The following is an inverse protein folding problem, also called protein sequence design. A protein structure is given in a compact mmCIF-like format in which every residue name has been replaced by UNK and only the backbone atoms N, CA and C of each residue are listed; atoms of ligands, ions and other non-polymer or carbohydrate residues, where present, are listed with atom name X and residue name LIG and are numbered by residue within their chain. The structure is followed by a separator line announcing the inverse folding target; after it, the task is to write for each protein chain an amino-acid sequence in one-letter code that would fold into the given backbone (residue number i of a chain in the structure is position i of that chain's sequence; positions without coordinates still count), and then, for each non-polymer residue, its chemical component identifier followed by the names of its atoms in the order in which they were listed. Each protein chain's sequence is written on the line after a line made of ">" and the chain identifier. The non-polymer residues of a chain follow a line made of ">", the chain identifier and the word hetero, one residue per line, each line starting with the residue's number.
data_IF_509277654114
#
_entry.id   IF_509277654114
#
_cell.length_a   1.000
_cell.length_b   1.000
_cell.length_c   1.000
_cell.angle_alpha   90.00
_cell.angle_beta   90.00
_cell.angle_gamma   90.00
#
_symmetry.space_group_name_H-M   'P 1'
#
loop_
_entity.id
_entity.type
_entity.pdbx_description
1 polymer ?
#
# COMPACT_ATOMS: atom_id res chain seq x y z
N UNK A 1 12.23 -15.04 11.36
CA UNK A 1 11.71 -14.24 9.95
C UNK A 1 12.91 -13.12 9.70
N UNK A 2 13.06 -13.31 9.15
CA UNK A 2 14.49 -12.01 7.77
C UNK A 2 13.77 -11.01 7.76
N UNK A 3 13.63 -9.93 8.52
CA UNK A 3 13.01 -8.95 8.38
C UNK A 3 14.18 -7.40 7.48
N UNK A 4 15.33 -7.82 6.36
CA UNK A 4 16.12 -7.19 5.97
C UNK A 4 15.00 -6.31 4.78
N UNK A 5 15.61 -5.30 4.87
CA UNK A 5 14.59 -4.77 3.67
C UNK A 5 14.87 -4.88 2.22
N UNK A 6 14.20 -5.03 1.32
CA UNK A 6 14.48 -5.38 -0.41
C UNK A 6 13.49 -4.31 -1.45
N UNK A 7 14.24 -3.96 -2.46
CA UNK A 7 13.79 -3.33 -3.57
C UNK A 7 12.84 -4.57 -4.34
N UNK A 8 11.78 -4.09 -5.13
CA UNK A 8 11.06 -4.76 -5.94
C UNK A 8 11.53 -5.20 -7.40
N UNK A 9 11.23 -6.19 -7.56
CA UNK A 9 11.56 -6.88 -8.80
C UNK A 9 10.62 -6.81 -10.08
N UNK A 10 10.84 -6.61 -11.17
CA UNK A 10 10.38 -6.05 -12.48
C UNK A 10 9.62 -7.96 -12.98
N UNK A 11 8.11 -7.68 -12.52
CA UNK A 11 7.37 -8.91 -13.17
C UNK A 11 7.01 -8.33 -14.45
N UNK A 12 6.78 -7.66 -14.65
CA UNK A 12 5.88 -7.29 -16.30
C UNK A 12 6.54 -5.64 -16.76
N UNK A 13 7.15 -5.87 -18.31
CA UNK A 13 7.20 -4.69 -18.72
C UNK A 13 6.42 -4.56 -20.01
N UNK A 14 6.29 -3.17 -20.39
CA UNK A 14 5.82 -3.13 -21.93
C UNK A 14 5.32 -1.95 -22.17
N UNK A 15 4.88 -1.16 -23.41
CA UNK A 15 5.38 0.09 -23.72
C UNK A 15 4.67 0.73 -23.15
N UNK A 16 3.08 0.51 -22.01
CA UNK A 16 2.34 1.04 -21.36
C UNK A 16 2.70 1.40 -19.85
N UNK A 17 3.82 0.54 -19.81
CA UNK A 17 4.70 1.24 -18.17
C UNK A 17 5.23 -0.71 -17.36
N UNK A 18 5.12 -0.55 -16.35
CA UNK A 18 6.13 -1.35 -15.80
C UNK A 18 5.17 -1.71 -14.45
N UNK A 19 5.14 -3.13 -14.53
CA UNK A 19 4.42 -3.70 -13.02
C UNK A 19 5.96 -4.75 -12.09
N UNK A 20 5.87 -4.19 -10.90
CA UNK A 20 6.80 -4.79 -9.90
C UNK A 20 6.45 -5.27 -9.00
N UNK A 21 7.14 -6.47 -8.19
CA UNK A 21 6.64 -7.04 -7.32
C UNK A 21 8.22 -7.18 -5.61
N UNK A 22 7.22 -7.48 -4.38
CA UNK A 22 7.94 -8.19 -3.75
C UNK A 22 7.67 -9.83 -3.17
N UNK A 23 8.04 -10.43 -4.12
CA UNK A 23 8.54 -12.00 -3.95
C UNK A 23 8.32 -12.56 -2.46
N UNK A 24 7.52 -13.04 -2.35
CA UNK A 24 7.61 -13.99 -0.64
C UNK A 24 9.20 -14.61 -0.67
N UNK A 25 9.75 -14.80 -1.88
CA UNK A 25 10.96 -15.71 -2.06
C UNK A 25 12.20 -14.64 -1.58
N UNK A 26 11.71 -13.60 -2.32
CA UNK A 26 12.85 -12.46 -1.81
C UNK A 26 12.95 -11.81 -0.34
N UNK A 27 11.80 -11.64 0.11
CA UNK A 27 11.15 -11.12 1.07
C UNK A 27 10.21 -12.17 1.97
N UNK A 28 11.08 -13.36 2.82
CA UNK A 28 10.05 -14.30 3.17
C UNK A 28 9.31 -13.63 4.20
N UNK A 29 9.11 -12.16 5.08
CA UNK A 29 9.06 -11.69 5.88
C UNK A 29 7.38 -12.00 5.80
N UNK A 30 7.44 -11.13 3.99
CA UNK A 30 5.87 -10.96 3.52
C UNK A 30 5.06 -12.05 3.62
N UNK A 31 5.40 -13.44 3.29
CA UNK A 31 4.79 -14.58 3.43
C UNK A 31 4.55 -15.10 4.76
N UNK A 32 5.56 -14.89 5.49
CA UNK A 32 5.07 -14.93 6.99
C UNK A 32 4.36 -14.48 7.75
N UNK A 33 4.44 -13.14 7.22
CA UNK A 33 3.52 -12.14 8.07
C UNK A 33 2.33 -11.91 7.30
N UNK A 34 1.87 -12.80 6.36
CA UNK A 34 0.17 -12.73 5.31
C UNK A 34 0.54 -11.15 5.06
N UNK A 35 0.99 -10.68 4.35
CA UNK A 35 0.92 -9.26 4.02
C UNK A 35 1.69 -9.08 2.82
N UNK A 36 1.33 -8.32 1.61
CA UNK A 36 1.62 -7.75 0.20
C UNK A 36 1.71 -6.62 -0.24
N UNK A 37 2.87 -6.90 -0.93
CA UNK A 37 2.95 -5.30 -1.46
C UNK A 37 3.14 -5.14 -3.29
N UNK A 38 2.81 -4.11 -3.70
CA UNK A 38 3.73 -3.78 -5.48
C UNK A 38 4.04 -2.64 -5.84
N UNK A 39 4.20 -2.19 -6.72
CA UNK A 39 4.50 -1.21 -7.10
C UNK A 39 4.00 -1.03 -9.04
N UNK A 40 2.92 -0.62 -9.17
CA UNK A 40 2.71 0.26 -10.17
C UNK A 40 3.41 1.33 -10.91
N UNK A 41 3.74 1.07 -12.37
CA UNK A 41 4.17 2.43 -13.00
C UNK A 41 3.17 2.71 -14.47
N UNK A 42 2.57 3.24 -14.57
CA UNK A 42 2.25 3.88 -15.98
C UNK A 42 2.14 5.34 -16.87
N UNK A 43 3.51 4.57 -17.82
CA UNK A 43 3.81 5.69 -18.48
C UNK A 43 2.49 6.62 -19.06
N UNK A 44 2.62 7.45 -19.60
CA UNK A 44 1.62 8.85 -19.97
C UNK A 44 0.63 7.62 -21.24
N UNK A 45 -0.28 7.78 -21.01
CA UNK A 45 -1.70 6.59 -21.86
C UNK A 45 -1.25 5.40 -21.45
N UNK A 46 -0.71 4.91 -20.16
CA UNK A 46 -0.49 4.03 -19.77
C UNK A 46 -1.74 3.21 -19.34
N UNK A 47 -2.44 1.95 -19.39
CA UNK A 47 -3.64 1.21 -19.11
C UNK A 47 -3.63 0.10 -18.59
N UNK A 48 -3.50 0.23 -17.28
CA UNK A 48 -3.72 -1.42 -16.33
C UNK A 48 -5.30 -2.01 -17.07
N UNK A 49 -5.06 -3.33 -17.80
CA UNK A 49 -6.40 -3.95 -17.70
C UNK A 49 -7.06 -4.04 -16.85
N UNK A 50 -8.55 -3.88 -16.97
CA UNK A 50 -9.44 -4.31 -15.28
C UNK A 50 -9.27 -5.72 -15.10
N UNK A 51 -9.23 -5.80 -13.40
CA UNK A 51 -8.48 -6.93 -13.02
C UNK A 51 -9.20 -7.13 -11.95
N UNK A 52 -8.88 -8.19 -10.46
CA UNK A 52 -9.42 -8.11 -9.30
C UNK A 52 -8.30 -9.01 -8.72
N UNK A 53 -8.30 -8.96 -7.64
CA UNK A 53 -7.27 -9.47 -6.03
C UNK A 53 -8.15 -10.34 -5.57
N UNK A 54 -6.76 -11.41 -5.44
CA UNK A 54 -7.21 -11.90 -4.03
C UNK A 54 -7.32 -11.65 -2.42
N UNK A 55 -6.65 -10.13 -2.77
CA UNK A 55 -6.23 -9.23 -1.25
C UNK A 55 -6.84 -7.88 -1.52
N UNK A 56 -7.04 -7.42 -0.20
CA UNK A 56 -7.29 -6.28 -0.06
C UNK A 56 -6.59 -5.39 0.27
N UNK A 57 -6.01 -4.10 -0.27
CA UNK A 57 -4.88 -3.26 -0.05
C UNK A 57 -5.02 -1.85 -0.62
N UNK A 58 -4.40 -1.22 0.21
CA UNK A 58 -4.09 0.44 0.17
C UNK A 58 -3.35 1.01 -1.73
N UNK A 59 -3.67 1.60 -2.44
CA UNK A 59 -2.94 1.92 -3.10
C UNK A 59 -2.29 3.27 -2.54
N UNK A 60 -0.93 3.65 -2.53
CA UNK A 60 -0.55 5.36 -2.57
C UNK A 60 0.00 5.96 -3.31
N UNK A 61 -0.40 7.01 -3.75
CA UNK A 61 0.26 7.39 -5.39
C UNK A 61 1.73 8.32 -5.02
N UNK A 62 2.71 7.98 -5.47
CA UNK A 62 3.91 8.74 -5.15
C UNK A 62 4.53 9.68 -6.18
N UNK A 63 3.93 9.74 -7.30
CA UNK A 63 3.90 10.32 -8.55
C UNK A 63 3.02 10.68 -9.43
N UNK A 64 2.75 11.76 -10.05
CA UNK A 64 1.58 11.82 -11.14
C UNK A 64 0.59 12.07 -10.66
N UNK A 65 -0.18 13.50 -11.22
CA UNK A 65 -1.20 14.34 -11.22
C UNK A 65 -2.04 14.37 -11.76
N UNK A 66 -2.40 13.10 -12.31
CA UNK A 66 -4.07 13.13 -13.96
C UNK A 66 -4.04 11.61 -13.92
N UNK A 67 -3.94 10.57 -12.87
CA UNK A 67 -4.05 9.29 -12.93
C UNK A 67 -5.53 9.10 -13.19
N UNK A 68 -6.15 8.33 -13.41
CA UNK A 68 -7.83 7.79 -13.74
C UNK A 68 -7.64 6.43 -12.95
N UNK A 69 -8.99 5.83 -11.94
CA UNK A 69 -8.87 4.12 -11.71
C UNK A 69 -10.52 4.42 -12.08
N UNK A 70 -11.01 3.31 -12.83
CA UNK A 70 -12.31 2.61 -12.69
C UNK A 70 -12.38 1.54 -12.00
N UNK A 71 -13.45 1.70 -10.44
CA UNK A 71 -13.76 0.86 -10.13
C UNK A 71 -15.46 0.41 -9.57
N UNK A 72 -15.10 -1.31 -10.07
CA UNK A 72 -16.40 -1.88 -9.88
C UNK A 72 -16.60 -2.65 -8.31
N UNK A 73 -17.56 -2.03 -7.53
CA UNK A 73 -17.46 -2.98 -6.35
C UNK A 73 -18.29 -4.46 -6.10
N UNK A 74 -17.60 -5.38 -5.45
CA UNK A 74 -18.84 -6.40 -5.63
C UNK A 74 -20.13 -6.23 -5.35
N UNK A 75 -21.20 -7.26 -6.16
CA UNK A 75 -22.72 -6.93 -5.59
C UNK A 75 -22.95 -5.54 -6.20
N UNK A 76 -22.40 -4.85 -7.53
CA UNK A 76 -22.52 -3.52 -7.63
C UNK A 76 -22.57 -3.93 -9.66
N UNK A 77 -23.64 -2.92 -9.69
CA UNK A 77 -23.70 -3.08 -11.41
C UNK A 77 -23.45 -1.68 -12.00
N UNK A 78 -22.64 -0.51 -11.18
CA UNK A 78 -22.01 0.91 -11.43
C UNK A 78 -20.68 0.47 -11.11
N UNK A 79 -20.16 1.73 -12.03
CA UNK A 79 -18.59 2.04 -12.31
C UNK A 79 -18.36 3.16 -11.71
N UNK A 80 -17.17 3.40 -10.72
CA UNK A 80 -17.06 4.82 -10.08
C UNK A 80 -15.50 4.77 -11.25
N UNK A 81 -15.69 5.75 -11.40
CA UNK A 81 -14.39 6.74 -11.82
C UNK A 81 -13.88 8.03 -11.25
N UNK A 82 -12.62 7.28 -10.89
CA UNK A 82 -11.93 8.44 -10.18
C UNK A 82 -10.85 9.01 -10.39
N UNK A 83 -10.02 10.28 -9.79
CA UNK A 83 -9.01 11.06 -10.54
C UNK A 83 -8.31 10.87 -9.37
N UNK A 84 -6.62 10.33 -9.44
CA UNK A 84 -5.63 10.41 -8.27
C UNK A 84 -4.50 10.97 -8.64
N UNK A 85 -4.11 11.56 -7.56
CA UNK A 85 -2.83 12.58 -7.70
C UNK A 85 -1.81 12.19 -7.11
N UNK A 86 -0.37 12.75 -6.65
CA UNK A 86 0.24 12.17 -5.41
C UNK A 86 -0.02 12.56 -4.47
N UNK A 87 0.29 11.76 -3.30
CA UNK A 87 -0.40 11.94 -2.01
C UNK A 87 -1.50 10.92 -1.87
N UNK A 88 -2.39 10.81 -3.00
CA UNK A 88 -3.75 10.40 -2.43
C UNK A 88 -3.45 8.76 -2.18
N UNK A 89 -4.23 8.36 -1.14
CA UNK A 89 -4.57 6.72 -0.38
C UNK A 89 -5.99 6.56 -1.27
N UNK A 90 -6.14 5.23 -1.93
CA UNK A 90 -7.17 4.66 -2.30
C UNK A 90 -7.32 2.99 -2.01
N UNK A 91 -8.47 2.73 -0.69
CA UNK A 91 -8.32 1.70 -0.72
C UNK A 91 -9.44 0.85 -1.77
N UNK A 92 -8.55 -0.52 -2.12
CA UNK A 92 -8.80 -1.52 -2.85
C UNK A 92 -9.50 -2.55 -1.81
N UNK A 93 -11.25 -2.47 -1.85
CA UNK A 93 -11.45 -3.76 -1.26
C UNK A 93 -11.70 -5.19 -2.13
N UNK A 94 -11.70 -6.46 -1.38
CA UNK A 94 -11.72 -7.34 -1.82
C UNK A 94 -12.51 -7.76 -2.75
N UNK A 95 -11.88 -8.38 -3.85
CA UNK A 95 -12.52 -8.73 -5.36
C UNK A 95 -13.40 -7.74 -5.84
N UNK A 96 -12.81 -6.44 -5.55
CA UNK A 96 -13.33 -5.07 -6.60
C UNK A 96 -12.45 -5.38 -7.90
N UNK A 97 -13.55 -5.47 -8.89
CA UNK A 97 -12.33 -5.01 -10.46
C UNK A 97 -12.06 -3.29 -10.60
N UNK A 98 -11.07 -3.37 -10.59
CA UNK A 98 -10.47 -2.19 -11.32
C UNK A 98 -9.66 -2.24 -12.56
N UNK A 99 -9.79 -1.16 -13.10
CA UNK A 99 -8.65 -0.57 -14.13
C UNK A 99 -7.53 0.62 -13.50
N UNK A 100 -6.74 0.43 -14.71
CA UNK A 100 -5.81 2.47 -13.89
C UNK A 100 -5.15 2.90 -15.09
N UNK A 101 -5.42 4.03 -15.40
CA UNK A 101 -4.73 4.75 -16.61
C UNK A 101 -4.10 5.97 -16.01
N UNK A 102 -3.00 6.19 -16.88
CA UNK A 102 -2.19 7.72 -16.60
C UNK A 102 -3.01 8.86 -17.75
N UNK A 103 -4.08 9.42 -17.69
CA UNK A 103 -4.66 10.29 -18.42
C UNK A 103 -3.61 11.54 -18.92
N UNK A 104 -2.46 11.60 -18.50
CA UNK A 104 -1.34 12.65 -19.04
C UNK A 104 -1.03 12.50 -20.08
N UNK A 105 -1.04 14.02 -20.81
CA UNK A 105 -0.49 13.63 -22.33
C UNK A 105 0.61 13.40 -22.40
N UNK A 106 1.63 13.18 -23.83
CA UNK A 106 2.83 12.67 -24.16
C UNK A 106 4.14 13.17 -23.59
N UNK A 107 3.86 14.32 -22.62
CA UNK A 107 5.13 14.95 -21.91
C UNK A 107 5.02 15.43 -20.18
N UNK A 108 3.53 14.06 -20.12
CA UNK A 108 3.57 14.46 -18.34
C UNK A 108 4.50 13.85 -17.36
N UNK A 109 5.04 13.36 -16.65
CA UNK A 109 5.16 12.15 -15.86
C UNK A 109 4.54 10.74 -15.78
N UNK A 110 5.38 10.12 -14.97
CA UNK A 110 4.42 8.43 -14.88
C UNK A 110 3.65 8.74 -13.96
N UNK A 111 2.44 8.14 -13.93
CA UNK A 111 1.89 7.66 -12.52
C UNK A 111 2.60 6.67 -11.96
N UNK A 112 3.12 6.71 -10.74
CA UNK A 112 3.80 5.43 -10.08
C UNK A 112 2.80 5.39 -8.85
N UNK A 113 2.18 4.01 -8.49
CA UNK A 113 1.84 3.60 -7.11
C UNK A 113 1.93 2.45 -6.66
N UNK A 114 2.04 2.88 -5.11
CA UNK A 114 2.71 1.60 -4.65
C UNK A 114 1.27 0.78 -4.09
N UNK A 115 0.91 -0.39 -3.74
CA UNK A 115 -0.19 -1.04 -2.99
C UNK A 115 0.69 -2.19 -1.86
N UNK A 116 -0.30 -1.54 -0.75
CA UNK A 116 0.22 -2.53 0.26
C UNK A 116 -1.16 -3.40 0.51
N UNK A 117 -1.06 -4.77 1.28
CA UNK A 117 -2.02 -5.34 1.10
C UNK A 117 -1.87 -6.50 2.18
N UNK A 118 -3.15 -7.31 2.58
CA UNK A 118 -2.94 -8.10 3.53
C UNK A 118 -3.65 -9.53 2.41
N UNK A 119 -2.74 -10.75 2.76
CA UNK A 119 -2.79 -11.58 2.32
C UNK A 119 -3.01 -12.72 2.78
N UNK A 120 -3.85 -12.61 3.99
CA UNK A 120 -4.16 -13.83 4.77
C UNK A 120 -5.10 -14.86 4.32
N UNK A 121 -5.86 -14.35 2.95
CA UNK A 121 -6.79 -15.30 1.92
C UNK A 121 -6.53 -15.61 0.83
N UNK A 122 -4.95 -15.09 0.68
CA UNK A 122 -4.39 -14.84 -1.01
C UNK A 122 -4.47 -16.53 -1.28
N UNK A 123 -4.00 -16.49 -2.45
CA UNK A 123 -3.79 -17.89 -2.68
C UNK A 123 -1.87 -18.53 -2.47
N UNK A 124 -1.12 -17.03 -2.77
CA UNK A 124 0.13 -17.33 -2.18
C UNK A 124 0.56 -16.33 -0.92
N UNK A 125 0.71 -16.54 -0.30
CA UNK A 125 1.00 -16.08 1.19
C UNK A 125 1.96 -14.90 0.58
N UNK A 126 1.74 -14.10 1.07
CA UNK A 126 3.08 -12.76 0.58
C UNK A 126 2.61 -11.74 -0.60
N UNK A 127 1.89 -12.22 -1.35
CA UNK A 127 1.58 -11.57 -2.47
C UNK A 127 0.35 -11.21 -3.15
N UNK A 128 0.01 -10.33 -3.95
CA UNK A 128 -0.90 -9.61 -4.39
C UNK A 128 -1.22 -10.67 -5.89
N UNK A 129 -2.40 -11.66 -5.71
CA UNK A 129 -2.79 -12.16 -7.26
C UNK A 129 -3.78 -11.85 -7.54
N UNK A 130 -3.49 -11.51 -9.39
CA UNK A 130 -4.28 -10.80 -10.06
C UNK A 130 -5.18 -11.75 -10.98
N UNK A 131 -6.36 -11.52 -11.38
CA UNK A 131 -7.46 -11.87 -11.78
C UNK A 131 -7.90 -11.04 -12.76
N UNK A 132 -7.30 -10.96 -14.44
CA UNK A 132 -7.55 -10.23 -15.25
C UNK A 132 -9.14 -10.71 -16.02
N UNK A 133 -9.66 -9.65 -16.48
CA UNK A 133 -11.22 -9.49 -17.32
C UNK A 133 -11.20 -9.55 -18.44
N UNK A 134 -9.76 -9.15 -19.25
CA UNK A 134 -9.73 -8.94 -20.42
C UNK A 134 -8.36 -8.88 -20.69
N UNK A 135 -7.76 -8.84 -21.79
CA UNK A 135 -6.57 -9.33 -22.38
C UNK A 135 -6.24 -10.81 -22.71
N UNK A 136 -4.69 -10.94 -22.94
CA UNK A 136 -4.19 -12.76 -22.56
C UNK A 136 -4.45 -13.37 -21.47
N UNK A 137 -4.51 -13.02 -20.40
CA UNK A 137 -4.86 -13.37 -19.11
C UNK A 137 -6.14 -13.65 -18.60
N UNK A 138 -6.86 -13.08 -19.55
CA UNK A 138 -8.69 -13.23 -19.55
C UNK A 138 -8.91 -14.02 -18.79
N UNK A 139 -9.81 -14.09 -17.78
CA UNK A 139 -10.70 -15.40 -17.40
C UNK A 139 -12.05 -15.39 -18.18
N UNK A 140 -12.59 -14.58 -18.92
CA UNK A 140 -13.50 -14.65 -19.93
C UNK A 140 -12.97 -15.04 -21.12
N UNK A 141 -12.05 -15.30 -21.84
CA UNK A 141 -11.43 -15.75 -22.62
C UNK A 141 -10.79 -17.45 -22.45
N UNK A 142 -10.79 -17.54 -21.20
CA UNK A 142 -10.51 -18.77 -20.42
C UNK A 142 -11.73 -19.86 -20.58
N UNK A 143 -12.60 -19.54 -20.84
CA UNK A 143 -13.81 -20.10 -21.20
C UNK A 143 -13.92 -20.48 -22.73
N UNK A 144 -14.38 -21.92 -22.76
CA UNK A 144 -15.01 -22.27 -24.66
C UNK A 144 -15.91 -20.93 -24.93
N UNK A 145 -15.39 -20.94 -26.51
CA UNK A 145 -16.14 -20.12 -26.97
C UNK A 145 -17.93 -20.20 -27.26
N UNK A 146 -18.10 -21.59 -27.36
CA UNK A 146 -19.48 -22.46 -27.10
C UNK A 146 -20.14 -21.22 -25.81
N UNK A 147 -19.54 -21.52 -24.92
CA UNK A 147 -20.34 -21.36 -22.91
C UNK A 147 -20.30 -19.94 -22.89
N UNK A 148 -19.28 -19.31 -23.60
CA UNK A 148 -19.38 -17.90 -24.05
C UNK A 148 -20.48 -17.37 -24.62
N UNK A 149 -20.18 -17.86 -26.13
CA UNK A 149 -21.51 -17.80 -26.87
C UNK A 149 -23.16 -17.49 -26.80
N UNK A 150 -23.27 -19.38 -25.45
CA UNK A 150 -24.73 -19.21 -25.02
C UNK A 150 -24.97 -18.67 -24.16
N UNK A 151 -23.66 -18.29 -23.10
CA UNK A 151 -24.16 -17.07 -21.56
C UNK A 151 -24.54 -15.79 -22.23
N UNK A 152 -23.86 -15.26 -23.06
CA UNK A 152 -24.15 -13.79 -23.74
C UNK A 152 -25.32 -14.10 -24.68
N UNK A 153 -25.49 -15.60 -25.06
CA UNK A 153 -26.95 -15.18 -26.19
C UNK A 153 -25.99 -14.07 -27.81
N UNK A 154 -24.85 -15.03 -27.88
CA UNK A 154 -24.40 -14.00 -29.35
C UNK A 154 -23.78 -15.76 -30.14
N UNK A 155 -23.30 -14.99 -31.23
CA UNK A 155 -23.10 -16.09 -32.06
C UNK A 155 -21.43 -16.50 -31.80
N UNK A 156 -20.57 -17.46 -31.82
CA UNK A 156 -19.49 -18.15 -31.97
C UNK A 156 -18.25 -17.02 -32.65
N UNK A 157 -18.37 -16.16 -33.12
CA UNK A 157 -18.00 -15.63 -34.01
C UNK A 157 -17.90 -14.09 -33.17
N UNK A 158 -18.63 -13.85 -32.72
CA UNK A 158 -18.82 -12.65 -31.36
C UNK A 158 -18.66 -13.02 -30.50
N UNK A 159 -18.26 -14.05 -29.56
CA UNK A 159 -17.75 -14.96 -28.58
C UNK A 159 -15.82 -14.45 -28.67
N UNK A 160 -15.74 -14.99 -29.95
CA UNK A 160 -14.15 -15.15 -30.31
C UNK A 160 -13.85 -13.79 -29.79
N UNK A 161 -14.42 -12.38 -30.89
CA UNK A 161 -13.90 -11.24 -30.73
C UNK A 161 -13.85 -11.07 -29.34
N UNK A 162 -15.01 -10.91 -28.82
CA UNK A 162 -15.32 -10.51 -27.14
C UNK A 162 -13.59 -10.90 -26.59
N UNK A 163 -13.57 -12.32 -26.74
CA UNK A 163 -12.20 -13.07 -25.91
C UNK A 163 -11.28 -12.41 -26.19
N UNK A 164 -11.10 -12.26 -27.46
CA UNK A 164 -9.67 -12.29 -28.24
C UNK A 164 -9.30 -11.55 -29.03
N UNK A 165 -9.76 -10.28 -28.86
CA UNK A 165 -9.45 -9.20 -29.40
C UNK A 165 -8.36 -8.30 -29.09
N UNK A 166 -8.40 -8.31 -27.65
CA UNK A 166 -7.26 -7.71 -26.71
C UNK A 166 -6.02 -8.46 -26.75
N UNK A 167 -4.82 -7.98 -27.27
CA UNK A 167 -3.50 -9.28 -27.20
C UNK A 167 -2.39 -8.68 -25.88
N UNK A 168 -2.95 -7.94 -24.91
CA UNK A 168 -2.42 -7.07 -24.37
C UNK A 168 -2.02 -8.30 -22.86
N UNK A 169 -1.06 -8.01 -22.03
CA UNK A 169 -1.02 -9.02 -21.07
C UNK A 169 -1.66 -8.50 -19.32
N UNK A 170 -0.81 -7.43 -19.35
CA UNK A 170 -1.36 -6.76 -17.66
C UNK A 170 -1.54 -5.16 -17.98
N UNK A 171 -0.49 -4.81 -18.98
CA UNK A 171 -0.66 -3.03 -18.95
C UNK A 171 -0.24 -2.79 -20.97
N UNK A 172 -1.03 -2.11 -20.99
CA UNK A 172 -0.77 -1.72 -22.84
C UNK A 172 -0.87 -0.14 -23.09
N UNK A 173 -0.14 0.40 -23.92
CA UNK A 173 -0.36 1.30 -24.45
C UNK A 173 -1.35 2.26 -25.39
N UNK A 174 -2.28 3.25 -24.93
CA UNK A 174 -2.80 3.60 -25.71
C UNK A 174 -2.96 4.78 -26.45
N UNK A 175 -3.86 4.68 -27.39
CA UNK A 175 -3.43 5.65 -28.72
C UNK A 175 -4.01 6.88 -28.16
N UNK A 176 -4.33 8.28 -29.33
CA UNK A 176 -4.61 9.63 -29.14
C UNK A 176 -6.52 9.52 -29.75
N UNK A 177 -6.99 8.08 -30.15
CA UNK A 177 -8.03 8.13 -30.91
C UNK A 177 -9.44 8.02 -29.89
N UNK A 178 -10.47 8.64 -31.42
CA UNK A 178 -11.97 7.98 -30.62
C UNK A 178 -12.12 6.66 -29.59
N UNK A 179 -11.36 5.59 -30.37
CA UNK A 179 -11.61 4.63 -29.74
C UNK A 179 -11.10 4.30 -28.41
N UNK A 180 -10.24 5.71 -27.80
CA UNK A 180 -9.48 5.22 -26.38
C UNK A 180 -9.87 6.26 -25.43
N UNK A 181 -11.32 7.22 -25.80
CA UNK A 181 -11.70 7.90 -24.98
C UNK A 181 -12.29 7.60 -23.31
N UNK A 182 -11.18 7.73 -23.06
CA UNK A 182 -11.44 7.36 -21.36
C UNK A 182 -13.17 8.00 -20.35
N UNK A 183 -13.75 7.03 -20.02
CA UNK A 183 -14.98 7.60 -19.15
C UNK A 183 -14.07 8.91 -17.94
N UNK A 184 -15.29 10.09 -17.57
CA UNK A 184 -15.11 10.86 -17.35
C UNK A 184 -14.96 10.80 -15.57
N UNK A 185 -13.82 11.52 -14.69
CA UNK A 185 -14.33 11.20 -13.26
C UNK A 185 -15.23 12.00 -12.73
N UNK A 186 -15.93 11.52 -11.36
CA UNK A 186 -17.23 11.81 -10.67
C UNK A 186 -16.12 12.66 -9.65
N UNK A 187 -16.04 13.68 -8.79
CA UNK A 187 -15.56 14.44 -8.41
C UNK A 187 -16.26 13.88 -7.17
N UNK A 188 -17.68 13.58 -6.98
CA UNK A 188 -18.31 13.32 -5.67
C UNK A 188 -17.71 11.71 -5.08
N UNK A 189 -17.86 10.84 -6.44
CA UNK A 189 -16.89 10.12 -6.16
C UNK A 189 -15.40 9.39 -5.58
N UNK A 190 -14.62 10.69 -6.17
CA UNK A 190 -13.06 10.86 -5.82
C UNK A 190 -13.19 11.46 -4.56
N UNK A 191 -13.63 12.01 -3.97
CA UNK A 191 -13.90 12.59 -2.43
C UNK A 191 -14.12 11.58 -2.05
N UNK A 192 -15.08 10.67 -2.01
CA UNK A 192 -15.49 9.61 -1.06
C UNK A 192 -14.52 8.22 -1.30
N UNK A 193 -13.80 8.02 -2.04
CA UNK A 193 -13.32 6.98 -2.11
C UNK A 193 -12.00 7.37 -2.00
N UNK A 194 -11.19 9.03 -2.04
CA UNK A 194 -9.82 8.41 -1.98
C UNK A 194 -9.62 9.88 -0.73
N UNK A 195 -7.91 9.62 -0.10
CA UNK A 195 -7.92 10.49 0.66
C UNK A 195 -6.81 11.07 0.41
N UNK A 196 -6.26 12.41 0.42
CA UNK A 196 -4.94 13.13 0.15
C UNK A 196 -4.09 13.47 1.39
N UNK A 197 -2.80 12.27 1.90
CA UNK A 197 -2.29 12.47 3.11
C UNK A 197 -0.94 13.16 3.15
N UNK A 198 -1.41 14.53 3.36
CA UNK A 198 -0.39 15.93 2.90
C UNK A 198 0.52 15.97 3.92
N UNK A 199 -0.04 15.49 5.30
CA UNK A 199 0.91 16.17 6.71
C UNK A 199 2.18 15.37 7.01
N UNK A 200 2.84 16.13 8.07
CA UNK A 200 4.42 15.41 8.37
C UNK A 200 4.03 14.12 9.06
N UNK A 201 3.50 13.78 10.20
CA UNK A 201 3.09 12.57 10.33
C UNK A 201 1.66 12.17 10.58
N UNK A 202 1.08 11.33 10.32
CA UNK A 202 -0.43 10.72 10.59
C UNK A 202 -0.81 9.44 10.33
N UNK A 203 -1.58 9.12 10.97
CA UNK A 203 -2.24 7.90 10.93
C UNK A 203 -3.45 7.70 10.61
N UNK A 204 -3.82 6.90 9.18
CA UNK A 204 -5.70 7.51 8.30
C UNK A 204 -6.41 5.99 9.18
N UNK A 205 -7.34 6.13 10.00
CA UNK A 205 -8.19 5.14 10.48
C UNK A 205 -9.59 5.05 9.71
N UNK A 206 -10.68 4.17 10.08
CA UNK A 206 -11.57 4.30 9.49
C UNK A 206 -12.62 5.61 10.33
N UNK A 207 -12.17 6.19 11.37
CA UNK A 207 -12.66 7.33 11.70
C UNK A 207 -12.33 8.76 10.60
N UNK A 208 -11.28 9.01 10.12
CA UNK A 208 -10.99 9.69 9.25
C UNK A 208 -11.24 9.65 8.05
N UNK A 209 -10.64 8.76 7.67
CA UNK A 209 -11.61 7.79 5.95
C UNK A 209 -12.46 7.09 6.59
N UNK A 210 -13.83 6.80 6.47
CA UNK A 210 -14.55 5.80 7.02
C UNK A 210 -14.71 4.49 5.50
N UNK A 211 -13.84 5.16 4.52
CA UNK A 211 -14.10 3.90 3.40
C UNK A 211 -12.73 2.67 3.49
N UNK A 212 -11.93 3.53 4.29
CA UNK A 212 -10.71 2.38 4.88
C UNK A 212 -11.72 0.96 5.46
N UNK A 213 -12.91 1.09 5.76
CA UNK A 213 -13.18 -0.06 6.55
C UNK A 213 -13.31 -1.22 5.66
N UNK A 214 -13.90 -0.97 4.55
CA UNK A 214 -14.03 -2.13 2.99
C UNK A 214 -12.99 -2.44 2.62
N UNK A 215 -11.51 -1.97 2.72
CA UNK A 215 -10.25 -2.87 2.57
C UNK A 215 -10.29 -3.52 4.30
N UNK A 216 -10.57 -3.02 5.68
CA UNK A 216 -9.87 -3.67 6.67
C UNK A 216 -8.48 -2.91 7.33
N UNK A 217 -8.01 -2.07 6.51
CA UNK A 217 -6.82 -1.47 6.34
C UNK A 217 -6.60 -0.18 6.85
N UNK A 218 -5.83 0.41 7.90
CA UNK A 218 -5.35 1.75 7.71
C UNK A 218 -3.64 2.01 7.21
N UNK A 219 -3.38 3.35 6.84
CA UNK A 219 -3.01 3.84 6.65
C UNK A 219 -1.77 4.62 7.29
N UNK A 220 -0.15 5.16 6.93
CA UNK A 220 0.49 6.01 7.86
C UNK A 220 1.29 6.29 7.00
N UNK A 221 1.16 7.93 7.23
CA UNK A 221 2.43 8.49 6.85
C UNK A 221 3.22 8.94 7.65
N UNK A 222 4.48 8.79 7.81
CA UNK A 222 5.80 9.65 8.11
C UNK A 222 6.93 10.04 7.59
N UNK A 223 6.82 11.14 7.98
CA UNK A 223 7.65 12.60 7.10
C UNK A 223 8.52 12.91 8.20
N UNK A 224 9.81 12.49 7.92
CA UNK A 224 11.28 12.99 9.36
C UNK A 224 11.37 14.29 7.95
N UNK A 225 12.17 15.31 8.94
CA UNK A 225 12.98 16.22 8.40
C UNK A 225 14.47 15.83 8.89
N UNK A 226 15.52 16.64 8.45
CA UNK A 226 17.08 15.77 8.26
C UNK A 226 17.16 15.52 9.49
N UNK A 227 17.65 14.00 10.42
CA UNK A 227 18.17 13.92 11.45
C UNK A 227 17.56 13.74 12.69
N UNK A 228 16.24 13.89 11.91
CA UNK A 228 14.60 13.77 13.07
C UNK A 228 14.19 12.05 13.30
N UNK A 229 13.88 11.75 14.36
CA UNK A 229 13.42 10.39 15.00
C UNK A 229 12.24 10.45 15.40
N UNK A 230 11.82 9.20 14.72
CA UNK A 230 10.28 8.78 15.15
C UNK A 230 9.76 8.30 16.77
N UNK A 231 9.03 8.33 17.51
CA UNK A 231 9.09 7.77 18.79
C UNK A 231 8.84 6.46 18.20
N UNK A 232 9.62 5.80 19.16
CA UNK A 232 9.60 3.91 18.89
C UNK A 232 7.64 3.52 19.10
N UNK A 233 7.54 3.06 18.61
CA UNK A 233 6.30 2.58 18.56
C UNK A 233 5.50 0.90 18.40
N UNK A 234 4.52 0.24 18.54
CA UNK A 234 4.28 -0.62 18.83
C UNK A 234 2.34 -0.89 18.34
N UNK A 235 2.08 -2.37 17.63
CA UNK A 235 0.72 -2.31 17.47
C UNK A 235 0.56 -3.57 19.25
N UNK A 236 -0.58 -3.11 19.58
CA UNK A 236 -1.08 -3.21 20.89
C UNK A 236 -2.03 -4.92 20.66
N UNK A 237 -2.50 -4.92 19.40
CA UNK A 237 -3.99 -5.43 18.77
C UNK A 237 -3.42 -6.52 17.63
N UNK A 238 -2.04 -7.09 17.54
CA UNK A 238 -1.89 -8.71 16.91
C UNK A 238 -1.76 -7.94 15.29
N UNK A 239 -1.87 -6.82 15.07
CA UNK A 239 -1.52 -6.02 13.47
C UNK A 239 -0.28 -6.47 12.77
N UNK A 240 0.07 -6.57 11.89
CA UNK A 240 1.12 -6.28 11.18
C UNK A 240 1.71 -5.00 10.53
N UNK A 241 2.53 -4.25 10.31
CA UNK A 241 2.79 -3.15 9.26
C UNK A 241 3.49 -3.34 8.84
N UNK A 242 3.37 -2.87 7.15
CA UNK A 242 3.89 -3.09 6.08
C UNK A 242 4.07 -1.58 5.72
N UNK A 243 5.91 -1.52 6.04
CA UNK A 243 6.23 0.07 5.19
C UNK A 243 7.09 -0.01 3.94
N UNK A 244 6.99 0.82 3.33
CA UNK A 244 7.52 1.46 2.10
C UNK A 244 8.12 2.89 2.03
N UNK A 245 9.48 2.87 1.98
CA UNK A 245 9.96 4.05 1.99
C UNK A 245 9.67 4.80 0.22
N UNK A 246 9.31 6.09 0.78
CA UNK A 246 8.50 6.33 -0.40
C UNK A 246 9.39 7.71 -1.13
N UNK A 247 10.41 8.11 0.19
CA UNK A 247 11.24 9.24 -0.27
C UNK A 247 12.41 9.32 0.81
N UNK A 248 14.05 10.12 0.56
CA UNK A 248 14.58 9.85 1.03
C UNK A 248 15.58 9.05 1.70
N UNK A 249 15.79 9.11 3.25
CA UNK A 249 16.78 8.10 3.26
C UNK A 249 16.63 8.06 5.14
N UNK A 250 17.52 6.65 5.56
CA UNK A 250 17.66 6.84 7.61
C UNK A 250 18.24 5.23 7.97
N UNK A 251 17.77 5.56 8.95
CA UNK A 251 18.11 4.19 9.80
C UNK A 251 16.57 3.46 10.48
N UNK A 252 16.19 2.44 10.41
CA UNK A 252 15.34 1.71 10.74
C UNK A 252 15.62 0.95 11.72
N UNK A 253 15.37 0.80 12.84
CA UNK A 253 15.38 -0.70 14.26
C UNK A 253 14.05 -1.26 14.21
N UNK A 254 14.12 -2.74 14.55
CA UNK A 254 13.09 -3.52 15.06
C UNK A 254 13.30 -4.08 15.82
N UNK A 255 12.96 -3.52 17.58
CA UNK A 255 13.13 -4.56 18.83
C UNK A 255 11.73 -5.70 18.41
N UNK A 256 12.92 -6.71 18.78
CA UNK A 256 11.25 -8.01 19.07
C UNK A 256 11.24 -8.90 20.56
N UNK A 257 11.34 -10.17 20.23
CA UNK A 257 11.05 -10.99 21.32
C UNK A 257 12.66 -10.77 22.24
N UNK A 258 12.35 -10.79 23.46
CA UNK A 258 12.76 -10.59 24.50
C UNK A 258 14.20 -9.43 24.36
N UNK A 259 13.48 -8.56 24.11
CA UNK A 259 14.12 -7.32 23.75
C UNK A 259 15.41 -7.60 22.84
N UNK A 260 15.55 -7.90 21.80
CA UNK A 260 16.26 -8.41 20.90
C UNK A 260 16.59 -7.68 19.98
N UNK A 261 17.22 -6.62 19.53
CA UNK A 261 17.55 -5.86 18.11
C UNK A 261 17.22 -6.93 16.87
N UNK A 262 16.56 -6.76 16.56
CA UNK A 262 16.28 -7.79 14.94
C UNK A 262 16.44 -7.24 14.02
N UNK A 263 16.19 -5.88 13.71
CA UNK A 263 16.54 -5.03 12.40
C UNK A 263 17.12 -3.93 12.84
N UNK A 264 18.75 -3.60 12.14
CA UNK A 264 19.01 -2.22 12.47
C UNK A 264 20.18 -2.13 11.23
N UNK A 265 19.14 -1.25 10.23
CA UNK A 265 19.89 -1.24 8.54
C UNK A 265 19.55 0.35 8.52
N UNK A 266 20.83 0.81 7.71
CA UNK A 266 20.06 2.17 6.48
C UNK A 266 19.04 1.45 5.41
N UNK A 267 17.98 2.24 5.38
CA UNK A 267 17.13 2.13 4.51
C UNK A 267 17.08 3.74 3.41
N UNK A 268 16.59 3.43 1.87
CA UNK A 268 16.35 4.17 1.39
C UNK A 268 15.71 4.35 0.17
N UNK A 269 14.67 5.33 -0.67
CA UNK A 269 13.76 5.26 -1.62
C UNK A 269 13.15 4.11 -2.17
N UNK A 270 12.15 3.60 -2.29
CA UNK A 270 11.84 2.29 -2.72
C UNK A 270 12.34 0.83 -1.97
N UNK A 271 13.02 0.79 -0.84
CA UNK A 271 12.77 -0.41 0.37
C UNK A 271 11.75 -0.57 0.68
N UNK A 272 11.33 -1.51 1.24
CA UNK A 272 10.34 -2.48 1.90
C UNK A 272 10.58 -3.30 3.17
N UNK A 273 10.16 -2.78 3.91
CA UNK A 273 10.05 -3.91 4.88
C UNK A 273 8.94 -4.04 5.88
N UNK A 274 8.89 -4.98 6.50
CA UNK A 274 7.50 -5.49 7.48
C UNK A 274 8.13 -5.65 9.28
N UNK A 275 6.91 -4.73 10.05
CA UNK A 275 7.33 -4.59 10.81
C UNK A 275 6.23 -5.89 11.87
N UNK A 276 6.43 -7.02 12.36
CA UNK A 276 5.82 -8.22 13.01
C UNK A 276 4.84 -7.76 14.14
N UNK A 277 3.79 -8.06 14.11
CA UNK A 277 2.91 -7.65 15.26
C UNK A 277 3.65 -7.56 16.89
N UNK A 278 3.09 -6.83 17.22
CA UNK A 278 4.12 -6.35 19.42
C UNK A 278 5.32 -5.89 19.18
N UNK A 279 6.31 -6.42 17.53
CA UNK A 279 7.34 -5.55 17.38
C UNK A 279 7.28 -4.12 17.56
N UNK A 280 8.67 -3.36 18.39
CA UNK A 280 8.79 -2.10 18.50
C UNK A 280 9.54 -1.58 16.95
N UNK A 281 9.19 -0.16 16.25
CA UNK A 281 10.02 0.05 15.22
C UNK A 281 10.05 1.46 15.82
N UNK A 282 11.38 1.94 15.63
CA UNK A 282 11.76 3.46 15.21
C UNK A 282 12.67 3.84 14.21
N UNK A 283 12.40 5.31 13.58
CA UNK A 283 13.16 5.44 12.25
C UNK A 283 13.60 6.49 12.59
N UNK A 284 15.05 6.99 12.51
CA UNK A 284 15.87 8.32 12.30
C UNK A 284 16.17 8.59 10.75
N UNK A 285 15.74 9.83 10.51
CA UNK A 285 15.96 10.42 9.43
C UNK A 285 17.52 10.56 9.08
N UNK A 286 17.76 10.52 7.67
CA UNK A 286 19.48 10.37 7.21
C UNK A 286 19.22 12.22 6.54
N UNK A 287 20.55 12.90 6.26
CA UNK A 287 20.72 14.06 5.88
C UNK A 287 19.70 14.69 5.08
N UNK A 288 19.02 14.29 4.24
CA UNK A 288 17.95 14.42 3.08
C UNK A 288 16.15 14.33 3.60
N UNK A 289 15.96 13.86 5.09
CA UNK A 289 14.56 13.76 5.52
C UNK A 289 14.34 11.82 4.97
N UNK A 290 13.79 11.39 5.84
CA UNK A 290 12.50 9.78 5.78
C UNK A 290 11.28 10.07 5.80
N UNK A 291 10.92 9.51 4.52
CA UNK A 291 9.58 9.67 4.45
C UNK A 291 9.14 8.28 4.04
N UNK A 292 8.04 7.53 4.73
CA UNK A 292 7.61 6.52 5.15
C UNK A 292 5.94 6.22 4.59
N UNK A 293 5.41 5.15 3.88
CA UNK A 293 4.05 5.25 3.53
C UNK A 293 3.46 3.81 3.89
N UNK A 294 3.25 3.29 4.96
CA UNK A 294 2.80 1.75 5.95
C UNK A 294 1.79 1.69 5.80
N UNK A 295 1.00 0.48 6.00
CA UNK A 295 -0.30 0.09 5.86
C UNK A 295 -0.23 -1.24 7.05
N UNK A 296 -1.00 -0.71 7.95
CA UNK A 296 -1.58 -2.17 8.91
C UNK A 296 -2.91 -1.90 9.32
N UNK A 297 -3.04 -3.94 8.94
CA UNK A 297 -3.73 -5.02 9.18
C UNK A 297 -4.68 -4.53 9.94
N UNK A 298 -5.52 -3.24 9.86
CA UNK A 298 -6.71 -2.93 10.36
C UNK A 298 -7.13 -2.08 10.11
N UNK A 299 -8.33 -1.76 10.09
CA UNK A 299 -9.26 0.07 10.05
C UNK A 299 -8.63 0.92 11.40
N UNK A 300 -8.73 -0.23 12.72
CA UNK A 300 -8.75 0.86 13.71
C UNK A 300 -7.85 0.25 15.00
N UNK A 301 -6.23 0.38 13.89
CA UNK A 301 -5.19 -0.18 14.59
C UNK A 301 -4.62 0.25 15.78
N UNK A 302 -4.44 -0.05 17.19
CA UNK A 302 -4.19 0.38 18.65
C UNK A 302 -2.54 0.33 18.28
N UNK A 303 -2.39 1.48 17.84
CA UNK A 303 -0.92 2.24 18.58
C UNK A 303 -0.04 2.71 19.91
N UNK A 304 0.74 2.09 20.28
CA UNK A 304 1.58 2.51 21.52
C UNK A 304 2.99 3.11 21.40
N UNK A 305 2.69 4.39 21.92
CA UNK A 305 4.18 5.44 22.04
C UNK A 305 5.05 4.44 23.41
N UNK A 306 6.34 4.51 22.95
CA UNK A 306 7.07 4.60 24.63
C UNK A 306 7.74 5.88 24.35
N UNK A 307 7.67 6.92 23.58
CA UNK A 307 7.69 8.05 23.63
C UNK A 307 7.00 9.00 23.35
N UNK A 308 6.95 10.44 24.29
CA UNK A 308 5.92 10.85 23.68
C UNK A 308 4.30 11.46 24.94
N UNK A 309 3.81 12.15 24.17
CA UNK A 309 2.39 12.79 25.28
C UNK A 309 1.92 11.77 25.66
N UNK A 310 1.79 10.53 24.92
CA UNK A 310 0.88 9.25 25.42
C UNK A 310 1.79 8.23 25.75
N UNK A 311 2.89 8.06 26.28
CA UNK A 311 4.05 6.77 26.19
C UNK A 311 3.34 6.11 27.46
N UNK A 312 3.63 4.56 27.17
CA UNK A 312 3.12 3.93 28.47
C UNK A 312 4.38 3.96 28.82
N UNK A 313 5.59 3.97 29.01
CA UNK A 313 6.36 4.19 29.42
C UNK A 313 6.30 5.63 30.80
N UNK A 314 6.02 6.31 30.11
CA UNK A 314 5.80 7.76 30.56
C UNK A 314 4.67 8.06 31.73
N UNK A 315 3.58 6.57 31.52
CA UNK A 315 2.11 6.86 31.93
C UNK A 315 2.77 5.89 33.14
N UNK A 316 3.84 4.84 33.63
CA UNK A 316 4.30 4.30 34.62
C UNK A 316 4.36 4.89 35.70
N UNK A 317 4.37 5.04 37.34
CA UNK A 317 4.52 5.91 38.51
C UNK A 317 6.06 5.83 38.88
N UNK A 318 6.63 6.92 39.24
CA UNK A 318 7.87 6.88 39.62
C UNK A 318 8.29 6.29 40.58
N UNK A 319 7.72 5.44 41.18
CA UNK A 319 7.94 4.44 41.84
C UNK A 319 8.67 3.18 41.07
N UNK A 320 7.67 2.93 40.37
CA UNK A 320 7.70 1.90 39.11
C UNK A 320 8.97 1.75 38.49
N UNK A 321 9.10 3.24 37.75
CA UNK A 321 10.04 3.36 37.17
C UNK A 321 11.52 3.03 37.91
N UNK A 322 11.54 3.61 39.18
CA UNK A 322 12.71 3.59 39.58
C UNK A 322 13.02 2.46 39.80
N UNK A 323 12.53 1.39 40.20
CA UNK A 323 12.48 -0.11 40.82
C UNK A 323 12.49 -0.80 39.31
N UNK A 324 11.76 -0.52 37.83
CA UNK A 324 12.02 -1.35 36.88
C UNK A 324 13.21 -1.14 36.44
N UNK A 325 13.62 0.29 36.11
CA UNK A 325 14.79 0.62 35.03
C UNK A 325 16.49 0.59 36.51
N UNK A 326 15.90 -0.05 37.84
CA UNK A 326 17.32 0.14 38.52
C UNK A 326 17.61 1.51 38.65
N UNK A 327 17.24 2.66 38.89
CA UNK A 327 17.84 4.13 38.19
C UNK A 327 17.06 4.92 39.74
N UNK A 328 18.36 5.80 39.85
CA UNK A 328 17.60 7.02 41.05
C UNK A 328 16.66 7.79 40.62
N UNK A 329 16.72 8.40 41.73
CA UNK A 329 15.50 9.44 42.01
C UNK A 329 15.41 10.66 40.88
N UNK A 330 16.81 11.11 40.74
CA UNK A 330 16.77 12.83 39.72
C UNK A 330 17.30 11.42 38.02
N UNK A 331 18.00 10.47 37.74
CA UNK A 331 17.37 9.96 36.84
C UNK A 331 15.94 9.63 36.40
N UNK A 332 15.12 9.47 36.96
CA UNK A 332 13.36 8.67 37.10
C UNK A 332 12.97 10.71 36.53
N UNK A 333 13.08 11.89 37.43
CA UNK A 333 13.17 13.02 37.31
C UNK A 333 13.58 13.44 35.62
N UNK A 334 14.39 12.93 35.10
CA UNK A 334 15.32 13.61 33.95
C UNK A 334 14.40 12.63 32.84
N UNK A 335 14.18 11.14 33.20
CA UNK A 335 13.67 11.05 32.16
C UNK A 335 12.47 10.89 32.02
N UNK A 336 11.23 11.16 33.12
CA UNK A 336 9.71 11.75 32.90
C UNK A 336 9.76 13.12 32.28
N UNK A 337 11.03 13.84 32.94
CA UNK A 337 10.85 15.33 32.11
C UNK A 337 11.13 15.53 30.58
N UNK A 338 11.66 14.41 29.99
CA UNK A 338 12.34 14.44 28.39
C UNK A 338 11.09 13.40 27.89
N UNK A 339 10.80 12.15 28.54
CA UNK A 339 9.86 11.50 27.87
C UNK A 339 8.58 11.91 26.66
N UNK A 340 7.94 13.06 27.96
CA UNK A 340 6.91 13.48 27.29
C UNK A 340 6.96 14.85 26.42
N UNK A 341 8.21 14.73 26.33
CA UNK A 341 8.59 16.34 25.21
C UNK A 341 9.04 15.79 23.57
N UNK A 342 9.55 14.51 23.30
CA UNK A 342 9.44 14.16 22.16
C UNK A 342 7.88 13.76 20.98
#
# INVERSE_FOLDING_TARGET
>A
MDLTPKQAQKLFEGDGGTYYIWSSSDVPALGEAKVGACKLVLQPRGFGLPHYADSAKLGYVLQGDDGLVGMVFPNTSEEEVIKLKKGDVIPIPLGSVSWWFNNGGSNSEELVVVFLGETTRAYIPGQLTYFFVAGTLSLLGGFSTEFVSKAYNITKDEADKITKSQTGVLIIKLGEDEKTKMPKPSENSTRKLVHNITCKTTTLTEKEFPFLKQAGLSASLTKLEANAISSPIYTTDATVQVVYVAGGSGQIQIVGLNGQLVLDTEVKSGDLLVVPSFFMVAKLAGGNGLECFSVITSSQPVLEDLAGKTSALGALSPEMLQIALNITPELQNLLSSRIRKI
#
